data_IF_299128493398
#
_entry.id   IF_299128493398
#
_cell.length_a   1.000
_cell.length_b   1.000
_cell.length_c   1.000
_cell.angle_alpha   90.00
_cell.angle_beta   90.00
_cell.angle_gamma   90.00
#
_symmetry.space_group_name_H-M   'P 1'
#
loop_
_entity.id
_entity.type
_entity.pdbx_description
1 polymer ?
#
# COMPACT_ATOMS: atom_id res chain seq x y z
N UNK A 1 9.12 -18.51 -3.45
CA UNK A 1 8.26 -17.11 -3.47
C UNK A 1 7.46 -16.94 -4.66
N UNK A 2 6.96 -16.24 -4.66
CA UNK A 2 5.98 -15.37 -5.64
C UNK A 2 7.21 -14.34 -6.73
N UNK A 3 6.73 -15.68 -8.06
CA UNK A 3 7.66 -14.72 -9.14
C UNK A 3 7.07 -14.41 -10.42
N UNK A 4 7.68 -13.65 -11.46
CA UNK A 4 7.00 -12.45 -12.01
C UNK A 4 7.87 -13.04 -13.36
N UNK A 5 7.62 -13.70 -14.55
CA UNK A 5 8.33 -14.34 -15.68
C UNK A 5 8.25 -13.48 -16.63
N UNK A 6 6.75 -13.21 -17.11
CA UNK A 6 6.63 -12.62 -18.63
C UNK A 6 7.30 -11.14 -18.67
N UNK A 7 7.86 -10.75 -19.69
CA UNK A 7 8.05 -9.39 -20.15
C UNK A 7 6.85 -8.90 -20.63
N UNK A 8 6.64 -7.24 -20.24
CA UNK A 8 5.71 -6.20 -20.65
C UNK A 8 4.18 -6.47 -20.51
N UNK A 9 3.73 -7.41 -19.23
CA UNK A 9 2.62 -7.98 -18.89
C UNK A 9 2.07 -7.43 -17.77
N UNK A 10 1.01 -7.02 -17.73
CA UNK A 10 0.39 -6.60 -16.26
C UNK A 10 0.00 -7.95 -15.43
N UNK A 11 0.62 -7.91 -14.47
CA UNK A 11 0.16 -8.90 -13.49
C UNK A 11 -0.39 -8.37 -12.40
N UNK A 12 -1.61 -9.22 -11.73
CA UNK A 12 -2.30 -9.22 -10.52
C UNK A 12 -2.58 -10.48 -10.48
N UNK A 13 -2.23 -10.43 -8.55
CA UNK A 13 -3.04 -11.23 -7.28
C UNK A 13 -3.60 -10.73 -6.77
N UNK A 14 -4.94 -11.25 -6.04
CA UNK A 14 -5.21 -10.79 -4.77
C UNK A 14 -5.52 -12.06 -3.62
N UNK A 15 -5.02 -11.86 -2.45
CA UNK A 15 -5.58 -12.58 -1.63
C UNK A 15 -6.39 -12.13 -0.12
N UNK A 16 -7.56 -12.86 0.03
CA UNK A 16 -8.22 -12.45 1.20
C UNK A 16 -7.42 -12.19 2.73
N UNK A 17 -7.02 -11.09 3.49
CA UNK A 17 -6.83 -10.75 4.82
C UNK A 17 -7.60 -12.05 5.12
N UNK A 18 -6.98 -12.93 6.39
CA UNK A 18 -8.37 -13.46 7.46
C UNK A 18 -9.23 -13.11 8.07
N UNK A 19 -8.70 -11.74 8.52
CA UNK A 19 -9.71 -10.77 9.59
C UNK A 19 -9.56 -9.51 8.43
N UNK A 20 -10.44 -8.52 8.57
CA UNK A 20 -10.70 -7.36 7.89
C UNK A 20 -9.74 -6.31 8.78
N UNK A 21 -8.75 -5.82 8.28
CA UNK A 21 -7.91 -4.40 9.61
C UNK A 21 -8.84 -3.69 9.41
N UNK A 22 -9.07 -2.91 10.63
CA UNK A 22 -9.24 -1.70 11.19
C UNK A 22 -8.47 -0.57 11.48
N UNK A 23 -8.86 0.45 10.94
CA UNK A 23 -7.73 1.44 11.54
C UNK A 23 -8.28 2.46 12.71
N UNK A 24 -7.99 1.89 13.88
CA UNK A 24 -8.51 2.33 15.12
C UNK A 24 -7.52 2.38 15.77
N UNK A 25 -7.03 2.10 17.14
CA UNK A 25 -6.13 2.18 17.99
C UNK A 25 -4.59 1.57 17.63
N UNK A 26 -4.87 0.39 16.93
CA UNK A 26 -3.30 -0.30 16.77
C UNK A 26 -3.12 0.02 15.13
N UNK A 27 -1.69 0.26 15.10
CA UNK A 27 -0.83 0.63 14.12
C UNK A 27 -0.85 -0.55 13.43
N UNK A 28 -0.93 -0.51 11.52
CA UNK A 28 -0.74 -0.95 10.78
C UNK A 28 1.03 -1.31 10.56
N UNK A 29 0.93 -2.58 10.06
CA UNK A 29 2.32 -3.01 9.91
C UNK A 29 1.90 -3.84 8.48
N UNK A 30 2.77 -3.34 7.23
CA UNK A 30 2.75 -3.78 5.96
C UNK A 30 4.42 -4.11 5.47
N UNK A 31 4.43 -5.54 5.67
CA UNK A 31 5.91 -5.96 4.79
C UNK A 31 6.33 -7.07 4.46
N UNK A 32 6.89 -7.14 3.47
CA UNK A 32 7.16 -8.12 2.44
C UNK A 32 8.66 -7.84 1.41
N UNK A 33 9.33 -9.04 0.98
CA UNK A 33 10.49 -9.03 0.70
C UNK A 33 10.22 -9.09 -0.95
N UNK A 34 11.14 -8.22 -1.88
CA UNK A 34 10.80 -8.07 -3.54
C UNK A 34 12.26 -8.51 -3.34
N UNK A 35 12.90 -9.40 -4.72
CA UNK A 35 14.25 -9.28 -5.37
C UNK A 35 13.84 -9.21 -6.58
N UNK A 36 14.90 -8.22 -7.25
CA UNK A 36 15.08 -8.06 -8.51
C UNK A 36 15.99 -9.18 -9.40
N UNK A 37 15.54 -10.04 -9.79
CA UNK A 37 16.60 -10.95 -9.26
C UNK A 37 17.75 -11.07 -11.21
N UNK A 38 16.89 -10.04 -11.62
CA UNK A 38 17.41 -9.86 -13.01
C UNK A 38 17.72 -8.55 -13.53
N UNK A 39 17.59 -7.99 -12.48
CA UNK A 39 17.21 -5.94 -12.41
C UNK A 39 15.89 -5.71 -13.28
N UNK A 40 15.48 -4.84 -13.18
CA UNK A 40 14.62 -4.33 -13.67
C UNK A 40 14.59 -3.11 -14.14
N UNK A 41 14.22 -2.89 -15.47
CA UNK A 41 14.10 -1.61 -16.58
C UNK A 41 12.95 -0.68 -16.23
N UNK A 42 11.85 -1.07 -16.57
CA UNK A 42 10.54 -0.48 -16.22
C UNK A 42 9.57 -1.38 -15.64
N UNK A 43 8.98 -1.07 -14.27
CA UNK A 43 7.63 -2.35 -13.63
C UNK A 43 8.09 -1.61 -12.31
N UNK A 44 6.95 -2.27 -11.55
CA UNK A 44 6.76 -2.40 -10.11
C UNK A 44 6.40 -3.61 -9.57
N UNK A 45 6.93 -3.38 -8.11
CA UNK A 45 6.59 -4.93 -7.61
C UNK A 45 5.89 -4.54 -5.70
N UNK A 46 4.64 -3.20 -6.23
CA UNK A 46 4.30 -2.75 -4.81
C UNK A 46 3.08 -3.84 -4.88
N UNK A 47 2.10 -3.38 -3.47
CA UNK A 47 1.31 -4.20 -3.23
C UNK A 47 0.39 -2.82 -2.51
N UNK A 48 -0.93 -3.45 -3.19
CA UNK A 48 -2.29 -2.84 -2.53
C UNK A 48 -2.89 -3.25 -1.45
N UNK A 49 -3.39 -2.74 -0.93
CA UNK A 49 -4.57 -3.05 0.32
C UNK A 49 -5.73 -2.44 -0.60
N UNK A 50 -6.66 -3.42 -0.68
CA UNK A 50 -8.27 -3.32 -1.61
C UNK A 50 -8.92 -2.75 -0.19
N UNK A 51 -9.90 -1.92 -0.48
CA UNK A 51 -10.96 -1.06 0.46
C UNK A 51 -12.32 -2.26 0.27
N UNK A 52 -12.55 -2.35 1.14
CA UNK A 52 -13.72 -3.42 1.69
C UNK A 52 -15.20 -2.47 0.94
N UNK A 53 -15.54 -2.99 -0.20
CA UNK A 53 -17.27 -2.49 -0.29
C UNK A 53 -17.61 -3.75 -0.51
N UNK A 54 -19.17 -3.56 -0.06
CA UNK A 54 -20.19 -4.93 -0.18
C UNK A 54 -19.61 -5.08 -2.23
N UNK A 55 -19.53 -4.74 -3.37
CA UNK A 55 -19.33 -5.31 -4.91
C UNK A 55 -17.89 -5.58 -4.49
N UNK A 56 -16.96 -6.22 -3.88
CA UNK A 56 -16.32 -6.57 -4.03
C UNK A 56 -15.28 -7.57 -4.51
N UNK A 57 -15.53 -7.61 -5.89
CA UNK A 57 -14.88 -9.21 -6.75
C UNK A 57 -13.84 -9.73 -6.85
N UNK A 58 -12.93 -10.72 -6.16
CA UNK A 58 -12.00 -10.51 -6.84
C UNK A 58 -11.15 -11.20 -7.82
N UNK A 59 -12.70 -12.12 -8.89
CA UNK A 59 -12.57 -12.76 -9.82
C UNK A 59 -12.81 -11.47 -10.47
N UNK A 60 -12.81 -10.25 -10.43
CA UNK A 60 -13.29 -9.30 -11.43
C UNK A 60 -11.87 -7.89 -11.07
N UNK A 61 -11.18 -8.43 -10.25
CA UNK A 61 -10.27 -7.58 -9.94
C UNK A 61 -9.31 -6.64 -11.02
N UNK A 62 -9.31 -6.25 -11.45
CA UNK A 62 -8.63 -4.55 -12.04
C UNK A 62 -7.61 -3.60 -11.89
N UNK A 63 -7.40 -2.93 -12.76
CA UNK A 63 -6.93 -1.91 -12.23
C UNK A 63 -6.72 -0.65 -11.52
N UNK A 64 -8.41 -0.64 -11.90
CA UNK A 64 -9.38 0.47 -11.14
C UNK A 64 -9.97 0.11 -9.99
N UNK A 65 -9.68 -1.07 -9.36
CA UNK A 65 -10.51 -1.86 -8.20
C UNK A 65 -9.80 -0.91 -6.83
N UNK A 66 -11.02 -0.65 -6.03
CA UNK A 66 -10.79 0.27 -5.36
C UNK A 66 -9.95 0.20 -4.17
N UNK A 67 -8.78 0.40 -3.96
CA UNK A 67 -7.82 0.49 -2.71
C UNK A 67 -7.75 1.28 -1.96
N UNK A 68 -6.84 1.46 -0.73
CA UNK A 68 -6.96 2.08 0.46
C UNK A 68 -5.79 2.60 0.15
N UNK A 69 -4.44 1.96 0.56
CA UNK A 69 -3.08 1.75 0.34
C UNK A 69 -2.56 0.95 -0.47
N UNK A 70 -1.37 2.09 -1.05
CA UNK A 70 -0.53 1.33 -2.19
C UNK A 70 0.94 1.69 -1.60
N UNK A 71 1.87 0.34 -1.66
CA UNK A 71 2.99 0.55 -0.94
C UNK A 71 3.74 -0.47 -1.74
N UNK A 72 5.31 0.36 -2.19
CA UNK A 72 6.48 -0.38 -2.50
C UNK A 72 6.94 -0.28 -4.08
N UNK A 73 8.15 -1.18 -4.24
CA UNK A 73 9.23 -0.29 -4.81
C UNK A 73 8.29 -0.32 -6.50
N UNK A 74 8.61 0.88 -6.95
CA UNK A 74 8.56 1.01 -8.71
C UNK A 74 9.53 2.26 -9.05
N UNK A 75 10.18 1.18 -10.60
CA UNK A 75 10.71 2.14 -10.82
C UNK A 75 10.93 2.52 -12.70
N UNK A 76 10.72 2.78 -13.04
CA UNK A 76 10.88 3.37 -14.71
C UNK A 76 11.93 4.14 -15.09
N UNK A 77 12.92 3.56 -16.25
CA UNK A 77 14.24 4.41 -16.45
C UNK A 77 15.32 4.51 -15.03
N UNK A 78 15.31 6.00 -15.12
CA UNK A 78 16.33 6.57 -13.75
C UNK A 78 15.28 6.46 -13.09
N UNK A 79 14.36 6.73 -13.26
CA UNK A 79 13.16 7.10 -11.57
C UNK A 79 12.89 5.79 -11.15
N UNK A 80 13.56 5.63 -10.17
CA UNK A 80 13.36 4.93 -8.40
C UNK A 80 12.24 5.68 -7.32
N UNK A 81 11.34 4.61 -7.17
CA UNK A 81 10.43 5.38 -5.99
C UNK A 81 10.03 4.08 -5.30
N UNK A 82 9.94 4.92 -3.87
CA UNK A 82 9.08 3.53 -3.27
C UNK A 82 7.86 4.32 -2.73
N UNK A 83 6.81 3.80 -3.52
CA UNK A 83 5.45 4.43 -3.23
C UNK A 83 4.86 4.51 -1.60
N UNK A 84 4.21 4.99 -1.26
CA UNK A 84 3.00 5.15 -0.19
C UNK A 84 2.37 6.18 -0.15
N UNK A 85 1.02 5.69 -1.25
CA UNK A 85 0.04 6.29 -1.62
C UNK A 85 -1.04 5.47 -0.74
N UNK A 86 -2.01 7.12 0.19
CA UNK A 86 -3.19 6.49 0.56
C UNK A 86 -4.21 7.48 0.18
N UNK A 87 -5.61 6.35 -0.11
CA UNK A 87 -6.77 7.07 -1.01
C UNK A 87 -7.68 7.18 0.36
N UNK A 88 -7.62 8.93 0.54
CA UNK A 88 -8.26 9.50 1.35
C UNK A 88 -10.07 9.55 0.78
N UNK A 89 -10.83 9.72 1.66
CA UNK A 89 -12.66 10.36 1.00
C UNK A 89 -12.47 11.72 1.70
N UNK A 90 -12.08 13.07 1.17
CA UNK A 90 -12.61 14.66 1.46
C UNK A 90 -13.93 14.43 2.18
N UNK A 91 -13.86 14.79 3.47
CA UNK A 91 -14.83 14.94 4.12
C UNK A 91 -15.98 15.94 3.68
N UNK A 92 -15.92 17.18 2.82
CA UNK A 92 -16.40 18.08 2.59
C UNK A 92 -17.06 17.52 1.59
N UNK A 93 -16.36 17.22 0.21
CA UNK A 93 -16.93 17.28 -1.40
C UNK A 93 -17.14 15.19 -1.42
N UNK A 94 -17.10 14.39 -0.53
CA UNK A 94 -17.35 13.17 -0.41
C UNK A 94 -16.45 12.28 -1.66
N UNK A 95 -15.28 13.09 -2.44
CA UNK A 95 -14.81 12.77 -3.11
C UNK A 95 -13.31 11.50 -2.79
N UNK A 96 -13.19 10.75 -3.34
CA UNK A 96 -11.81 10.01 -2.73
C UNK A 96 -10.58 10.69 -3.72
N UNK A 97 -9.98 10.93 -3.07
CA UNK A 97 -8.08 11.54 -3.85
C UNK A 97 -6.84 10.68 -2.77
N UNK A 98 -6.33 10.34 -4.24
CA UNK A 98 -4.76 9.78 -3.60
C UNK A 98 -4.02 10.75 -3.02
N UNK A 99 -3.68 10.58 -2.03
CA UNK A 99 -2.53 11.19 -1.75
C UNK A 99 -0.86 10.31 -1.44
N UNK A 100 -0.22 11.15 -1.85
CA UNK A 100 1.16 10.13 -1.92
C UNK A 100 2.42 11.29 -0.90
N UNK A 101 3.08 10.21 -0.18
CA UNK A 101 4.12 10.56 0.40
C UNK A 101 5.06 11.33 -0.17
N UNK A 102 5.69 12.26 0.48
CA UNK A 102 7.24 12.96 -0.32
C UNK A 102 8.22 11.33 -0.74
N UNK A 103 8.89 12.02 -1.66
CA UNK A 103 9.68 11.08 -2.03
C UNK A 103 10.88 11.04 -0.65
N UNK A 104 11.57 9.91 -0.47
CA UNK A 104 12.85 9.49 0.25
C UNK A 104 13.99 10.50 -0.25
N UNK A 105 14.46 11.07 0.62
CA UNK A 105 16.10 11.75 0.22
C UNK A 105 17.10 10.32 0.12
N UNK A 106 16.59 9.58 0.82
CA UNK A 106 17.42 8.28 0.81
C UNK A 106 17.84 7.66 -0.64
N UNK A 107 18.95 7.13 -1.27
CA UNK A 107 19.11 6.72 -2.75
C UNK A 107 18.82 5.29 -2.72
N UNK A 108 17.76 5.16 -3.79
CA UNK A 108 16.76 3.68 -3.93
C UNK A 108 17.79 3.20 -4.49
N UNK A 109 18.63 3.75 -5.69
CA UNK A 109 19.04 2.88 -6.39
C UNK A 109 19.76 1.28 -6.63
N UNK A 110 20.52 1.07 -5.71
CA UNK A 110 21.05 0.07 -4.97
C UNK A 110 19.64 -1.20 -4.94
N UNK A 111 18.73 -0.88 -3.96
CA UNK A 111 17.76 -1.95 -4.04
C UNK A 111 17.19 -2.52 -5.36
N UNK A 112 17.28 -1.70 -6.18
CA UNK A 112 16.95 -2.19 -7.42
C UNK A 112 17.41 -2.99 -8.72
N UNK A 113 18.82 -3.06 -8.09
CA UNK A 113 19.99 -2.96 -9.25
C UNK A 113 21.02 -4.15 -8.54
N UNK A 114 21.42 -4.61 -6.82
CA UNK A 114 22.41 -5.04 -6.20
C UNK A 114 21.75 -7.04 -6.74
N UNK A 115 20.64 -7.55 -7.64
CA UNK A 115 20.12 -8.33 -7.73
C UNK A 115 19.74 -9.46 -6.48
N UNK A 116 19.80 -8.60 -5.40
CA UNK A 116 19.61 -9.21 -3.57
C UNK A 116 17.99 -9.07 -3.24
N UNK A 117 17.60 -9.72 -2.58
CA UNK A 117 16.26 -9.80 -1.84
C UNK A 117 15.86 -8.49 -0.78
N UNK A 118 15.41 -7.51 -0.43
CA UNK A 118 15.10 -6.54 0.28
C UNK A 118 13.78 -6.65 0.77
N UNK A 119 14.11 -6.07 2.00
CA UNK A 119 12.63 -6.23 3.04
C UNK A 119 11.87 -4.75 3.09
N UNK A 120 11.02 -4.73 2.64
CA UNK A 120 10.24 -3.03 2.63
C UNK A 120 8.78 -3.54 3.92
N UNK A 121 9.20 -2.19 4.64
CA UNK A 121 8.47 -2.37 5.91
C UNK A 121 7.14 -0.87 5.93
N UNK A 122 6.32 -0.79 6.05
CA UNK A 122 5.14 0.38 6.23
C UNK A 122 4.90 0.26 7.58
N UNK A 123 5.26 1.25 8.25
CA UNK A 123 4.27 1.28 9.34
C UNK A 123 3.45 2.59 9.39
N UNK A 124 2.40 1.97 10.39
CA UNK A 124 1.38 3.81 10.14
C UNK A 124 0.65 3.80 11.28
N UNK A 125 0.85 4.84 11.87
CA UNK A 125 -0.38 5.33 12.83
C UNK A 125 -1.28 6.05 12.77
N UNK A 126 -2.23 5.92 12.24
CA UNK A 126 -2.99 6.20 11.86
C UNK A 126 -4.70 6.28 12.16
N UNK A 127 -5.36 7.45 12.61
CA UNK A 127 -7.10 7.06 13.06
C UNK A 127 -7.73 7.87 11.72
N UNK A 128 -8.31 7.01 11.25
CA UNK A 128 -9.34 6.79 9.96
C UNK A 128 -9.85 5.35 9.48
N UNK A 129 -11.26 4.81 9.49
CA UNK A 129 -11.98 4.10 9.41
C UNK A 129 -11.60 3.58 7.68
N UNK A 130 -10.55 2.97 8.06
CA UNK A 130 -11.05 1.68 6.98
C UNK A 130 -10.64 0.56 7.02
N UNK A 131 -11.12 -0.43 6.19
CA UNK A 131 -10.85 -1.93 6.14
C UNK A 131 -10.61 -2.12 5.33
N UNK A 132 -9.69 -3.24 5.27
CA UNK A 132 -8.85 -3.81 4.42
C UNK A 132 -9.35 -5.13 4.48
N UNK A 133 -9.12 -5.75 3.39
CA UNK A 133 -10.15 -7.05 3.13
C UNK A 133 -8.62 -8.16 2.38
N UNK A 134 -7.75 -7.68 1.83
CA UNK A 134 -6.90 -8.20 0.68
C UNK A 134 -5.71 -7.21 0.52
N UNK A 135 -4.57 -8.30 -0.20
CA UNK A 135 -3.28 -7.65 -0.54
C UNK A 135 -3.07 -8.34 -1.84
N UNK A 136 -2.64 -7.46 -2.43
CA UNK A 136 -2.10 -7.53 -3.65
C UNK A 136 -0.53 -7.75 -4.15
N UNK A 137 0.30 -8.31 -4.61
CA UNK A 137 0.93 -8.71 -4.95
C UNK A 137 1.60 -9.51 -6.01
N UNK A 138 1.75 -9.30 -7.48
CA UNK A 138 1.71 -9.68 -8.47
C UNK A 138 2.01 -11.23 -8.73
N UNK A 139 1.25 -12.34 -8.19
CA UNK A 139 1.67 -13.77 -8.82
C UNK A 139 0.52 -14.49 -7.45
N UNK A 140 0.70 -15.54 -8.27
CA UNK A 140 -0.89 -16.50 -7.43
C UNK A 140 -0.95 -17.86 -6.51
N UNK A 141 -1.87 -17.59 -5.64
CA UNK A 141 -2.34 -18.55 -4.73
C UNK A 141 -4.06 -18.74 -4.22
N UNK A 142 -4.23 -20.12 -3.89
CA UNK A 142 -5.61 -19.97 -4.23
C UNK A 142 -6.72 -19.94 -2.44
N UNK A 143 -8.00 -19.87 -2.89
CA UNK A 143 -8.87 -19.19 -2.07
C UNK A 143 -9.79 -20.32 -0.93
N UNK A 144 -10.08 -19.58 0.76
CA UNK A 144 -10.83 -19.71 1.59
C UNK A 144 -12.16 -18.93 1.64
N UNK A 145 -13.20 -19.11 1.64
CA UNK A 145 -14.48 -18.70 1.97
C UNK A 145 -15.12 -18.00 3.61
N UNK A 146 -14.86 -16.62 3.48
CA UNK A 146 -15.64 -16.73 4.76
C UNK A 146 -15.75 -14.78 5.48
N UNK A 147 -16.36 -14.09 5.16
CA UNK A 147 -16.58 -12.90 6.27
C UNK A 147 -17.95 -11.70 5.87
N UNK A 148 -18.46 -11.56 6.84
CA UNK A 148 -19.74 -10.93 7.61
C UNK A 148 -19.36 -9.38 7.17
N UNK A 149 -20.77 -8.55 7.54
CA UNK A 149 -20.55 -7.42 7.31
C UNK A 149 -19.70 -6.39 8.01
N UNK A 150 -19.04 -5.27 7.04
CA UNK A 150 -18.89 -4.20 8.16
C UNK A 150 -19.88 -3.47 8.03
N UNK A 151 -20.56 -3.13 9.73
CA UNK A 151 -21.05 -1.57 9.98
C UNK A 151 -19.89 -0.69 10.28
N UNK A 152 -20.04 0.30 9.56
CA UNK A 152 -19.09 1.77 10.26
C UNK A 152 -20.00 2.51 11.49
N UNK A 153 -19.05 2.62 12.53
CA UNK A 153 -19.73 3.32 13.74
C UNK A 153 -18.93 4.74 13.94
N UNK A 154 -19.89 5.93 14.33
CA UNK A 154 -19.76 7.24 14.31
C UNK A 154 -18.61 7.23 15.32
N UNK A 155 -17.30 6.97 15.57
CA UNK A 155 -16.91 7.76 16.63
C UNK A 155 -15.39 8.28 16.30
N UNK A 156 -15.55 8.85 16.19
CA UNK A 156 -13.99 10.51 16.27
C UNK A 156 -13.38 10.25 17.76
N UNK A 157 -11.95 9.65 17.93
CA UNK A 157 -11.23 9.18 19.20
C UNK A 157 -10.25 9.38 18.71
N UNK A 158 -9.45 10.35 18.50
CA UNK A 158 -8.20 10.70 18.10
C UNK A 158 -6.89 9.78 19.08
N UNK A 159 -6.08 8.86 18.16
CA UNK A 159 -5.11 8.98 19.68
C UNK A 159 -3.96 8.85 17.99
N UNK A 160 -2.27 8.61 19.04
CA UNK A 160 -1.60 9.90 18.70
C UNK A 160 -0.92 10.15 17.34
N UNK A 161 -0.52 11.22 16.95
CA UNK A 161 0.58 11.59 16.15
C UNK A 161 0.20 11.24 14.61
N UNK A 162 -0.87 10.61 13.93
CA UNK A 162 -0.99 10.61 12.35
C UNK A 162 0.55 10.42 12.07
N UNK A 163 1.66 9.88 12.54
CA UNK A 163 2.63 9.40 12.30
C UNK A 163 2.86 7.99 11.04
N UNK A 164 4.16 8.67 10.10
CA UNK A 164 4.37 7.08 9.44
C UNK A 164 6.25 6.93 9.18
N UNK A 165 6.31 5.54 8.98
CA UNK A 165 7.53 5.32 8.86
C UNK A 165 7.82 4.06 7.48
N UNK A 166 8.89 4.43 6.40
CA UNK A 166 9.15 3.59 6.01
C UNK A 166 10.53 2.79 6.13
N UNK A 167 10.90 1.72 5.80
CA UNK A 167 11.85 0.94 5.99
C UNK A 167 12.19 -0.27 5.17
N UNK A 168 13.45 0.38 4.73
CA UNK A 168 14.19 -0.54 3.88
C UNK A 168 15.07 -1.56 4.27
N UNK A 169 14.92 -2.82 4.44
CA UNK A 169 16.15 -3.72 5.32
C UNK A 169 16.50 -3.12 7.16
N UNK A 170 15.47 -2.72 7.28
CA UNK A 170 15.12 -2.36 8.85
C UNK A 170 15.39 -1.15 9.20
N UNK A 171 16.34 -0.32 8.04
CA UNK A 171 16.71 1.19 7.88
C UNK A 171 15.67 1.85 7.32
N UNK A 172 15.33 3.24 8.04
CA UNK A 172 14.59 3.93 7.91
C UNK A 172 14.69 5.21 6.73
N UNK A 173 14.02 4.68 5.67
CA UNK A 173 14.09 5.27 4.53
C UNK A 173 13.45 6.47 4.40
N UNK A 174 12.19 7.21 4.72
CA UNK A 174 11.09 7.75 4.84
C UNK A 174 10.36 7.85 6.04
N UNK A 175 9.85 8.86 6.53
CA UNK A 175 8.90 9.16 6.99
C UNK A 175 8.28 10.47 7.63
N UNK A 176 7.28 10.61 7.98
CA UNK A 176 6.48 12.04 7.97
C UNK A 176 5.19 11.62 9.01
N UNK A 177 4.17 12.88 8.40
CA UNK A 177 2.71 12.90 9.09
C UNK A 177 1.76 12.69 7.98
N UNK A 178 1.05 11.73 7.99
CA UNK A 178 -0.05 11.29 7.15
C UNK A 178 -1.25 12.56 6.93
N UNK A 179 -1.01 13.17 7.79
CA UNK A 179 -1.92 14.88 7.29
C UNK A 179 -1.37 15.87 6.50
N UNK A 180 -0.06 16.08 7.02
CA UNK A 180 0.98 17.42 6.33
C UNK A 180 1.89 16.66 5.38
N UNK A 181 1.99 15.60 5.14
CA UNK A 181 3.52 15.12 4.33
C UNK A 181 3.06 14.60 3.43
N UNK A 182 1.94 14.40 2.84
CA UNK A 182 1.22 13.89 1.84
C UNK A 182 0.95 14.76 0.98
N UNK A 183 0.77 14.98 -0.48
CA UNK A 183 0.72 15.29 -1.48
C UNK A 183 -0.72 14.24 -2.62
N UNK A 184 -1.68 15.78 -2.46
CA UNK A 184 -1.89 16.82 -1.90
C UNK A 184 -2.11 16.70 -0.34
N UNK A 185 -2.08 17.75 0.47
CA UNK A 185 -2.51 17.61 1.83
C UNK A 185 -3.97 16.58 2.12
N UNK A 186 -3.76 16.38 3.55
CA UNK A 186 -4.98 15.36 3.19
C UNK A 186 -6.52 16.45 4.19
N UNK A 187 -5.69 17.43 5.18
CA UNK A 187 -6.76 18.42 5.30
C UNK A 187 -6.64 19.50 4.19
N UNK A 188 -7.42 19.91 2.97
CA UNK A 188 -7.82 21.18 2.53
C UNK A 188 -7.89 22.69 2.95
N UNK A 189 -6.88 23.64 3.35
CA UNK A 189 -6.81 24.79 3.48
C UNK A 189 -8.44 25.08 3.34
#
# INVERSE_FOLDING_TARGET
GLVLMSRAKHHAISAKLNKPFLFDTKPLIVQYEVNFQNGIECGGAYVKLLSKTPELNLDQFHDKTPYTIMFGPDKCGEDYKLHFIFRHKNPKTGIYEEKHAKRPDADLKTYFTDKKTHLYTLKSRGTNHLCFVHKEMGVSLPKTPGARHCSYPKASVLNPDNSFEILVDQSVVNSGNLLNDMTPPVNPS
#
